data_IF_602280755111
#
_entry.id   IF_602280755111
#
_cell.length_a   1.000
_cell.length_b   1.000
_cell.length_c   1.000
_cell.angle_alpha   90.00
_cell.angle_beta   90.00
_cell.angle_gamma   90.00
#
_symmetry.space_group_name_H-M   'P 1'
#
loop_
_entity.id
_entity.type
_entity.pdbx_description
1 polymer ?
#
# COMPACT_ATOMS: atom_id res chain seq x y z
N UNK A 1 -10.47 22.09 7.83
CA UNK A 1 -11.42 20.95 7.85
C UNK A 1 -10.63 20.54 9.52
N UNK A 2 -11.67 21.16 10.49
CA UNK A 2 -11.24 20.77 12.31
C UNK A 2 -11.24 19.61 12.30
N UNK A 3 -11.53 18.80 12.19
CA UNK A 3 -11.83 17.39 12.36
C UNK A 3 -9.68 16.51 12.41
N UNK A 4 -9.66 17.03 10.80
CA UNK A 4 -8.30 16.11 10.48
C UNK A 4 -6.94 17.13 11.38
N UNK A 5 -7.20 18.18 11.89
CA UNK A 5 -6.25 19.14 12.64
C UNK A 5 -6.14 18.15 14.22
N UNK A 6 -7.27 18.26 14.74
CA UNK A 6 -7.40 17.68 16.37
C UNK A 6 -6.81 15.92 15.92
N UNK A 7 -7.06 14.94 15.00
CA UNK A 7 -6.75 13.76 14.93
C UNK A 7 -5.26 13.70 14.93
N UNK A 8 -4.56 14.32 13.71
CA UNK A 8 -3.14 15.01 13.84
C UNK A 8 -2.28 15.02 15.07
N UNK A 9 -3.13 15.68 16.14
CA UNK A 9 -2.56 16.10 17.54
C UNK A 9 -2.49 14.83 18.30
N UNK A 10 -3.73 14.16 18.42
CA UNK A 10 -4.01 13.01 19.01
C UNK A 10 -2.58 12.02 18.89
N UNK A 11 -2.78 12.00 17.20
CA UNK A 11 -1.99 10.44 16.98
C UNK A 11 -0.51 11.53 17.48
N UNK A 12 -0.02 12.50 17.44
CA UNK A 12 1.25 12.79 17.75
C UNK A 12 1.77 12.78 19.42
N UNK A 13 0.78 12.57 20.17
CA UNK A 13 0.88 12.37 21.65
C UNK A 13 1.69 10.39 21.99
N UNK A 14 2.56 10.45 23.18
CA UNK A 14 3.22 9.25 23.40
C UNK A 14 2.11 8.13 23.95
N UNK A 15 0.81 9.06 24.88
CA UNK A 15 -0.24 8.43 25.01
C UNK A 15 -1.05 7.08 23.69
N UNK A 16 -1.40 7.80 22.61
CA UNK A 16 -1.27 7.67 21.80
C UNK A 16 -0.86 6.38 20.91
N UNK A 17 0.72 6.60 21.05
CA UNK A 17 1.45 5.53 20.43
C UNK A 17 1.77 4.22 21.63
N UNK A 18 1.12 4.19 22.87
CA UNK A 18 0.73 2.90 23.20
C UNK A 18 -0.07 2.46 23.59
N UNK A 19 -1.14 2.98 23.00
CA UNK A 19 -2.56 2.57 23.03
C UNK A 19 -3.06 2.27 21.45
N UNK A 20 -2.77 2.99 20.79
CA UNK A 20 -3.55 3.06 19.03
C UNK A 20 -3.09 1.44 18.53
N UNK A 21 -1.80 1.44 18.84
CA UNK A 21 -1.33 -0.63 18.20
C UNK A 21 -2.12 -1.41 18.47
N UNK A 22 -3.03 -1.32 20.03
CA UNK A 22 -3.78 -2.51 20.59
C UNK A 22 -5.11 -1.72 20.11
N UNK A 23 -5.54 -0.90 20.50
CA UNK A 23 -7.11 -0.27 20.19
C UNK A 23 -7.60 -0.39 18.74
N UNK A 24 -6.23 -0.06 17.86
CA UNK A 24 -7.29 0.30 16.42
C UNK A 24 -7.69 -0.92 15.69
N UNK A 25 -6.69 -1.77 15.65
CA UNK A 25 -7.00 -3.35 15.50
C UNK A 25 -8.56 -3.70 15.98
N UNK A 26 -8.23 -3.77 17.37
CA UNK A 26 -9.76 -4.16 17.95
C UNK A 26 -10.86 -3.56 18.08
N UNK A 27 -11.01 -2.22 17.55
CA UNK A 27 -11.62 -1.82 16.96
C UNK A 27 -12.32 -1.68 15.41
N UNK A 28 -11.29 -1.77 14.67
CA UNK A 28 -11.09 -2.14 13.24
C UNK A 28 -11.72 -3.79 13.01
N UNK A 29 -11.73 -4.56 13.73
CA UNK A 29 -12.39 -5.58 13.69
C UNK A 29 -13.41 -5.98 14.32
N UNK A 30 -13.59 -5.10 15.24
CA UNK A 30 -14.86 -5.05 16.24
C UNK A 30 -16.32 -4.29 15.26
N UNK A 31 -16.02 -3.40 13.96
CA UNK A 31 -17.05 -2.89 13.07
C UNK A 31 -16.53 -3.97 11.86
N UNK A 32 -15.27 -3.87 11.86
CA UNK A 32 -15.85 -4.80 10.47
C UNK A 32 -16.39 -5.81 10.28
N UNK A 33 -16.57 -6.94 12.02
CA UNK A 33 -17.59 -7.72 12.00
C UNK A 33 -18.96 -7.00 11.75
N UNK A 34 -18.95 -6.40 12.28
CA UNK A 34 -20.34 -5.08 12.71
C UNK A 34 -21.18 -4.92 10.89
N UNK A 35 -20.06 -4.54 10.93
CA UNK A 35 -20.44 -3.87 9.54
C UNK A 35 -20.17 -5.06 8.29
N UNK A 36 -20.14 -6.08 8.27
CA UNK A 36 -19.74 -7.23 7.41
C UNK A 36 -18.56 -7.09 6.24
N UNK A 37 -17.89 -6.00 6.31
CA UNK A 37 -16.53 -6.26 5.94
C UNK A 37 -16.34 -4.44 5.30
N UNK A 38 -17.67 -3.45 5.28
CA UNK A 38 -17.83 -2.51 4.56
C UNK A 38 -17.33 -1.05 5.25
N UNK A 39 -16.73 -1.50 6.33
CA UNK A 39 -16.43 0.20 7.28
C UNK A 39 -15.09 -0.61 7.99
N UNK A 40 -14.08 0.44 7.74
CA UNK A 40 -12.99 0.17 8.45
C UNK A 40 -12.76 1.92 9.48
N UNK A 41 -12.85 2.25 10.32
CA UNK A 41 -13.11 3.23 11.31
C UNK A 41 -11.85 4.47 10.96
N UNK A 42 -10.59 3.54 10.88
CA UNK A 42 -9.17 3.64 10.57
C UNK A 42 -9.16 4.55 8.75
N UNK A 43 -9.86 3.98 8.01
CA UNK A 43 -10.00 4.54 6.84
C UNK A 43 -10.77 5.54 6.33
N UNK A 44 -11.68 6.33 7.23
CA UNK A 44 -11.98 7.38 7.45
C UNK A 44 -11.37 8.25 7.40
N UNK A 45 -10.16 8.43 8.11
CA UNK A 45 -9.46 9.47 7.91
C UNK A 45 -8.03 9.20 6.96
N UNK A 46 -7.61 8.29 6.78
CA UNK A 46 -6.66 7.82 5.68
C UNK A 46 -6.99 6.52 4.73
N UNK A 47 -6.89 6.81 3.38
CA UNK A 47 -7.13 5.61 2.73
C UNK A 47 -6.17 4.90 3.08
N UNK A 48 -7.20 3.25 3.65
CA UNK A 48 -6.85 2.09 3.94
C UNK A 48 -6.63 1.30 2.95
N UNK A 49 -5.71 0.36 3.26
CA UNK A 49 -5.63 -1.36 2.83
C UNK A 49 -5.75 -2.15 3.54
N UNK A 50 -5.78 -3.75 3.49
CA UNK A 50 -6.02 -4.99 3.82
C UNK A 50 -4.47 -5.36 3.41
N UNK A 51 -3.59 -5.92 3.93
CA UNK A 51 -2.44 -6.03 3.82
C UNK A 51 -2.14 -7.16 3.91
N UNK A 52 -2.35 -8.57 2.79
CA UNK A 52 -2.36 -10.18 2.99
C UNK A 52 -0.86 -10.49 2.69
N UNK A 53 0.03 -11.15 3.61
CA UNK A 53 1.55 -11.23 3.58
C UNK A 53 1.70 -12.60 3.96
N UNK A 54 2.39 -13.18 3.24
CA UNK A 54 3.66 -14.19 4.30
C UNK A 54 4.67 -14.03 5.58
N UNK A 55 3.91 -14.33 6.67
CA UNK A 55 4.98 -14.13 7.43
C UNK A 55 6.46 -14.89 7.60
N UNK A 56 7.53 -13.86 7.71
CA UNK A 56 8.56 -14.38 7.53
C UNK A 56 9.47 -15.39 8.32
N UNK A 57 8.71 -16.11 9.50
CA UNK A 57 9.58 -17.38 10.26
C UNK A 57 8.18 -17.92 10.18
N UNK A 58 6.82 -17.75 10.36
CA UNK A 58 6.51 -18.66 10.58
C UNK A 58 6.05 -19.16 9.26
N UNK A 59 5.94 -18.63 8.02
CA UNK A 59 5.36 -19.08 6.26
C UNK A 59 3.80 -18.82 6.50
N UNK A 60 2.89 -18.56 7.68
CA UNK A 60 1.62 -18.66 7.82
C UNK A 60 1.06 -17.04 7.26
N UNK A 61 0.36 -17.16 6.51
CA UNK A 61 -0.32 -15.25 6.11
C UNK A 61 -0.83 -14.81 6.95
N UNK A 62 -0.84 -13.78 6.62
CA UNK A 62 -1.03 -12.62 7.99
C UNK A 62 -1.75 -11.28 6.89
N UNK A 63 -2.72 -11.23 8.05
CA UNK A 63 -4.06 -9.90 7.51
C UNK A 63 -3.48 -8.39 8.36
N UNK A 64 -3.23 -7.74 7.60
CA UNK A 64 -2.77 -5.93 8.67
C UNK A 64 -3.20 -4.95 7.79
N UNK A 65 -4.73 -4.67 8.99
CA UNK A 65 -5.01 -3.14 7.89
C UNK A 65 -4.38 -2.18 8.29
N UNK A 66 -3.63 -1.49 7.07
CA UNK A 66 -2.93 -0.38 6.74
C UNK A 66 -3.27 0.57 6.73
N UNK A 67 -3.11 2.38 6.90
CA UNK A 67 -3.07 3.23 5.90
C UNK A 67 -1.97 3.46 5.26
N UNK A 68 -2.40 3.52 3.73
CA UNK A 68 -1.50 3.44 2.54
C UNK A 68 -1.65 5.31 1.61
N UNK A 69 -0.92 5.58 1.25
CA UNK A 69 -0.99 6.39 0.29
C UNK A 69 -0.92 6.21 -0.89
N UNK A 70 -2.20 6.17 -1.92
CA UNK A 70 -2.13 5.80 -3.13
C UNK A 70 -1.33 7.28 -4.23
N UNK A 71 -0.64 6.55 -4.89
CA UNK A 71 0.11 6.93 -5.73
C UNK A 71 -0.87 7.22 -6.63
N UNK A 72 -0.46 8.74 -8.11
CA UNK A 72 -1.58 8.98 -9.06
C UNK A 72 -1.47 8.24 -9.90
N UNK A 73 -2.50 7.68 -10.16
CA UNK A 73 -2.70 6.01 -11.09
C UNK A 73 -3.56 5.45 -10.42
N UNK A 74 -3.09 4.91 -9.17
CA UNK A 74 -3.63 3.88 -8.12
C UNK A 74 -5.02 3.58 -8.34
N UNK A 75 -5.69 4.69 -8.72
CA UNK A 75 -7.12 4.88 -9.03
C UNK A 75 -8.00 4.43 -10.34
N UNK A 76 -6.72 4.42 -11.32
CA UNK A 76 -7.37 4.87 -12.23
C UNK A 76 -7.51 3.48 -13.30
N UNK A 77 -7.71 2.49 -12.70
CA UNK A 77 -7.85 1.00 -13.43
C UNK A 77 -9.46 0.59 -12.99
N UNK A 78 -10.18 0.98 -12.72
CA UNK A 78 -11.64 1.34 -12.76
C UNK A 78 -12.46 1.67 -13.10
N UNK A 79 -11.95 2.18 -14.18
CA UNK A 79 -12.75 2.88 -15.35
C UNK A 79 -12.29 1.90 -16.85
N UNK A 80 -11.87 1.29 -17.38
CA UNK A 80 -11.27 0.69 -18.32
C UNK A 80 -12.03 -0.76 -18.83
N UNK A 81 -12.38 -1.02 -17.34
CA UNK A 81 -13.58 -2.28 -17.91
C UNK A 81 -15.37 -1.96 -18.58
N UNK A 82 -15.42 -1.10 -18.67
CA UNK A 82 -16.81 -0.74 -19.01
C UNK A 82 -16.98 0.27 -19.85
N UNK A 83 -16.48 0.63 -21.07
CA UNK A 83 -17.32 1.00 -22.08
C UNK A 83 -16.12 1.11 -23.38
N UNK A 84 -16.49 0.24 -24.13
CA UNK A 84 -16.77 0.12 -25.79
C UNK A 84 -16.68 1.24 -26.49
N UNK A 85 -15.67 1.95 -27.00
CA UNK A 85 -15.42 3.40 -27.76
C UNK A 85 -14.50 3.54 -28.07
N UNK A 86 -14.63 2.98 -29.77
CA UNK A 86 -13.28 3.28 -30.60
C UNK A 86 -13.62 4.83 -31.06
N UNK A 87 -11.95 5.26 -31.00
CA UNK A 87 -11.41 6.58 -31.61
C UNK A 87 -10.51 6.33 -31.94
N UNK A 88 -10.48 6.63 -33.47
CA UNK A 88 -9.25 6.41 -34.22
C UNK A 88 -8.24 7.54 -33.94
N UNK A 89 -7.48 7.63 -33.87
CA UNK A 89 -6.02 8.68 -34.27
C UNK A 89 -4.94 8.29 -34.30
N UNK A 90 -4.42 7.80 -35.61
CA UNK A 90 -2.86 7.38 -35.88
C UNK A 90 -1.82 8.99 -35.41
N UNK A 91 -0.59 8.54 -34.63
CA UNK A 91 0.39 9.36 -34.69
C UNK A 91 1.57 7.70 -33.75
N UNK A 92 2.17 7.74 -34.63
CA UNK A 92 3.72 7.69 -34.24
C UNK A 92 4.48 8.34 -33.11
N UNK A 93 4.80 8.11 -32.15
CA UNK A 93 6.07 8.28 -31.63
C UNK A 93 7.40 7.28 -31.21
N UNK A 94 7.93 7.72 -32.51
CA UNK A 94 9.55 7.10 -32.23
C UNK A 94 10.16 7.12 -30.75
N UNK A 95 10.64 5.67 -30.62
CA UNK A 95 11.22 5.16 -29.24
C UNK A 95 12.67 5.84 -29.21
N UNK A 96 12.52 6.49 -28.04
CA UNK A 96 13.94 6.70 -27.03
C UNK A 96 13.77 6.26 -25.56
N UNK A 97 14.67 5.94 -25.78
CA UNK A 97 14.44 5.18 -23.98
C UNK A 97 14.48 6.10 -22.80
N UNK A 98 13.48 6.11 -22.50
CA UNK A 98 12.97 7.06 -20.74
C UNK A 98 12.73 6.31 -19.72
N UNK A 99 13.73 6.83 -18.74
CA UNK A 99 12.93 6.36 -17.22
C UNK A 99 11.83 5.90 -17.38
N UNK A 100 11.36 4.54 -17.04
CA UNK A 100 9.72 3.86 -17.26
C UNK A 100 9.04 4.93 -16.18
N UNK A 101 7.34 4.81 -16.75
CA UNK A 101 6.35 5.99 -15.88
C UNK A 101 6.82 5.42 -15.13
N UNK A 102 6.29 6.58 -13.34
CA UNK A 102 6.61 5.89 -12.48
C UNK A 102 5.26 5.06 -12.10
N UNK A 103 5.83 3.85 -11.59
CA UNK A 103 4.79 2.69 -11.79
C UNK A 103 4.03 3.28 -10.36
N UNK A 104 2.28 3.24 -10.98
CA UNK A 104 1.63 3.59 -9.92
C UNK A 104 1.03 2.86 -9.09
N UNK A 105 0.94 2.97 -8.05
CA UNK A 105 1.12 1.85 -6.69
C UNK A 105 0.56 2.83 -5.22
N UNK A 106 0.68 1.92 -4.34
CA UNK A 106 0.21 2.94 -3.17
C UNK A 106 1.74 2.92 -2.14
N UNK A 107 2.02 3.84 -1.53
CA UNK A 107 3.28 4.17 -0.35
C UNK A 107 2.62 2.86 1.00
N UNK A 108 3.26 2.65 1.33
CA UNK A 108 2.93 2.18 2.93
C UNK A 108 4.45 2.34 3.83
N UNK A 109 3.80 3.00 4.90
CA UNK A 109 4.86 3.90 5.93
C UNK A 109 5.30 3.23 7.43
N UNK A 110 6.00 2.04 7.39
CA UNK A 110 6.21 1.24 8.29
C UNK A 110 6.39 2.42 9.44
N UNK A 111 5.98 3.34 10.03
CA UNK A 111 5.94 3.89 11.11
C UNK A 111 5.73 3.96 12.57
N UNK A 112 5.02 2.20 12.95
CA UNK A 112 4.17 2.02 14.06
C UNK A 112 4.25 3.14 15.35
N UNK A 113 3.85 3.99 14.95
CA UNK A 113 3.05 5.21 16.07
C UNK A 113 4.56 5.67 16.25
N UNK A 114 5.70 5.92 15.96
CA UNK A 114 7.24 6.40 15.96
C UNK A 114 7.50 5.14 17.39
N UNK A 115 6.95 3.91 17.69
CA UNK A 115 7.80 2.83 18.48
C UNK A 115 9.37 2.17 18.04
N UNK A 116 10.17 1.93 18.82
CA UNK A 116 11.00 1.27 18.54
C UNK A 116 11.45 -0.02 17.84
N UNK A 117 10.45 -0.27 17.58
CA UNK A 117 10.58 -1.82 16.43
C UNK A 117 9.80 -1.49 15.43
N UNK A 118 10.18 -1.86 14.63
CA UNK A 118 9.57 -1.86 13.45
C UNK A 118 8.35 -2.90 13.30
N UNK A 119 7.21 -2.32 12.42
CA UNK A 119 6.28 -3.32 12.51
C UNK A 119 6.55 -4.51 11.75
N UNK A 120 6.07 -5.78 12.36
CA UNK A 120 6.07 -6.64 12.03
C UNK A 120 6.18 -7.62 10.43
N UNK A 121 4.84 -6.34 10.03
CA UNK A 121 4.43 -6.69 8.45
C UNK A 121 5.83 -6.13 6.96
N UNK A 122 6.58 -4.96 7.72
CA UNK A 122 7.60 -4.57 7.49
C UNK A 122 9.00 -5.89 7.11
N UNK A 123 8.98 -6.50 7.96
CA UNK A 123 9.72 -7.93 8.00
C UNK A 123 9.13 -9.01 7.36
N UNK A 124 7.89 -9.14 7.06
CA UNK A 124 7.07 -10.29 6.33
C UNK A 124 7.58 -9.35 4.87
N UNK A 125 7.07 -8.39 4.22
CA UNK A 125 7.50 -7.86 2.94
C UNK A 125 9.01 -7.69 2.46
N UNK A 126 9.82 -7.84 2.95
CA UNK A 126 11.07 -8.04 3.03
C UNK A 126 11.54 -9.68 2.56
N UNK A 127 11.12 -10.23 3.41
CA UNK A 127 11.31 -11.93 3.32
C UNK A 127 10.59 -12.54 2.38
N UNK A 128 9.40 -12.03 2.15
CA UNK A 128 8.31 -12.13 0.99
C UNK A 128 7.98 -10.89 0.28
N UNK A 129 8.02 -10.41 -0.82
CA UNK A 129 7.57 -9.52 -1.31
C UNK A 129 6.12 -9.41 -2.08
N UNK A 130 5.44 -10.56 -2.52
CA UNK A 130 4.47 -10.63 -2.93
C UNK A 130 3.55 -10.69 -2.24
N UNK A 131 2.52 -10.13 -2.00
CA UNK A 131 1.23 -9.92 -1.44
C UNK A 131 0.03 -9.94 -1.45
N UNK A 132 -0.98 -9.58 -1.14
CA UNK A 132 -2.14 -8.72 -1.63
C UNK A 132 -2.71 -7.76 -1.12
N UNK A 133 -3.27 -7.49 -1.64
CA UNK A 133 -3.95 -6.12 -0.97
C UNK A 133 -5.45 -5.70 -1.22
N UNK A 134 -6.39 -5.77 -0.10
CA UNK A 134 -7.78 -5.72 -0.40
C UNK A 134 -7.85 -4.09 -0.55
N UNK A 135 -8.22 -3.50 -1.38
CA UNK A 135 -8.39 -1.87 -1.81
C UNK A 135 -9.97 -2.00 -2.58
N UNK A 136 -10.79 -1.00 -1.79
CA UNK A 136 -12.07 -1.00 -1.98
C UNK A 136 -12.87 -1.78 -2.55
N UNK A 137 -12.51 -3.08 -1.44
CA UNK A 137 -13.32 -4.17 -1.77
C UNK A 137 -13.05 -5.17 -2.86
N UNK A 138 -11.39 -4.78 -3.86
CA UNK A 138 -11.42 -5.71 -4.27
C UNK A 138 -9.94 -6.09 -4.12
N UNK A 139 -9.25 -7.51 -4.14
CA UNK A 139 -8.20 -7.87 -3.63
C UNK A 139 -7.31 -8.14 -4.86
N UNK A 140 -6.18 -7.51 -4.75
CA UNK A 140 -4.92 -7.15 -5.90
C UNK A 140 -3.76 -8.00 -5.54
N UNK A 141 -3.58 -8.70 -6.51
CA UNK A 141 -2.04 -9.03 -6.22
C UNK A 141 -1.31 -7.97 -6.21
N UNK A 142 -0.11 -8.30 -5.59
CA UNK A 142 0.76 -7.24 -5.66
C UNK A 142 2.44 -7.54 -5.76
N UNK A 143 3.18 -6.53 -5.74
CA UNK A 143 5.01 -7.18 -4.98
C UNK A 143 5.01 -6.00 -4.79
N UNK A 144 5.64 -5.95 -3.48
CA UNK A 144 6.51 -4.51 -2.54
C UNK A 144 7.41 -4.79 -2.47
N UNK A 145 7.96 -3.30 -2.74
CA UNK A 145 10.00 -2.86 -2.85
C UNK A 145 10.05 -1.94 -1.70
N UNK A 146 10.95 -1.89 -1.29
CA UNK A 146 11.30 -0.85 -0.15
C UNK A 146 12.45 -0.42 -0.74
N UNK A 147 11.85 1.13 -0.33
CA UNK A 147 12.75 2.39 -1.13
C UNK A 147 14.10 2.84 -0.46
N UNK A 148 14.42 3.29 -0.71
CA UNK A 148 16.16 3.75 -0.34
C UNK A 148 16.79 4.40 -1.39
N UNK A 149 17.42 5.53 -0.44
CA UNK A 149 18.27 6.49 -1.30
C UNK A 149 17.73 7.30 -1.62
N UNK A 150 17.65 8.58 -2.69
CA UNK A 150 16.79 9.75 -3.47
C UNK A 150 15.65 9.15 -3.43
N UNK A 151 15.33 8.43 -4.24
CA UNK A 151 13.34 7.56 -4.22
C UNK A 151 13.05 7.74 -2.88
N UNK A 152 13.36 7.26 -2.38
CA UNK A 152 13.14 7.50 -0.74
C UNK A 152 12.81 8.44 -0.03
N UNK A 153 13.88 9.62 0.17
CA UNK A 153 13.72 11.31 0.21
C UNK A 153 12.51 11.67 -0.70
N UNK A 154 12.57 11.60 -1.68
CA UNK A 154 11.53 12.05 -2.21
C UNK A 154 10.03 11.38 -1.99
N UNK A 155 9.72 10.39 -1.77
CA UNK A 155 8.16 10.07 -1.24
C UNK A 155 8.52 9.97 0.07
N UNK A 156 9.05 10.02 1.10
CA UNK A 156 9.27 10.67 2.14
C UNK A 156 8.90 12.07 2.78
N UNK A 157 9.25 13.08 1.54
CA UNK A 157 8.03 14.48 1.41
C UNK A 157 6.94 14.28 1.39
N UNK A 158 6.66 13.66 0.48
CA UNK A 158 5.36 13.47 0.20
C UNK A 158 4.32 12.70 1.46
N UNK A 159 4.99 11.66 2.01
CA UNK A 159 4.68 10.82 2.95
C UNK A 159 4.57 11.89 4.17
N UNK A 160 5.17 13.47 4.49
CA UNK A 160 5.15 14.29 5.44
C UNK A 160 4.16 15.35 5.21
N UNK A 161 3.96 15.46 3.87
CA UNK A 161 2.90 16.41 3.36
C UNK A 161 1.40 15.63 3.75
N UNK A 162 1.35 14.28 2.80
CA UNK A 162 0.28 13.60 3.29
C UNK A 162 -0.14 13.36 4.81
N UNK A 163 0.48 12.97 5.79
CA UNK A 163 0.42 12.84 7.23
C UNK A 163 1.78 13.53 8.16
N UNK A 164 1.90 14.81 8.23
CA UNK A 164 2.19 15.18 9.26
C UNK A 164 3.24 14.82 10.27
N UNK A 165 2.10 13.99 11.07
CA UNK A 165 2.53 13.21 12.45
C UNK A 165 3.86 12.19 11.90
N UNK A 166 4.20 11.79 10.77
CA UNK A 166 5.29 10.92 10.73
C UNK A 166 6.30 11.90 11.44
N UNK A 167 6.39 13.13 10.80
CA UNK A 167 7.66 13.67 11.47
C UNK A 167 8.34 13.31 13.13
N UNK A 168 6.81 13.73 13.70
CA UNK A 168 7.12 13.29 15.05
C UNK A 168 7.27 11.89 15.08
N UNK A 169 6.62 10.61 14.30
CA UNK A 169 7.14 9.57 15.16
C UNK A 169 8.58 8.89 14.42
N UNK A 170 9.47 9.76 13.61
CA UNK A 170 10.49 9.43 12.97
C UNK A 170 11.66 10.22 14.13
N UNK A 171 11.24 11.33 14.51
CA UNK A 171 12.14 11.96 16.05
C UNK A 171 11.98 11.28 16.95
N UNK A 172 11.48 10.13 17.27
CA UNK A 172 11.25 9.26 18.34
C UNK A 172 11.78 8.13 18.37
N UNK A 173 12.59 7.69 16.99
CA UNK A 173 12.92 6.71 16.70
C UNK A 173 14.78 6.83 16.04
N UNK A 174 15.47 6.06 16.74
CA UNK A 174 16.86 5.94 15.64
C UNK A 174 16.71 5.26 14.30
N UNK A 175 15.83 4.09 14.43
CA UNK A 175 15.60 3.85 13.06
C UNK A 175 15.11 4.69 11.88
N UNK A 176 15.56 4.52 10.92
CA UNK A 176 15.12 4.59 9.82
C UNK A 176 13.56 4.34 9.61
N UNK A 177 12.25 5.00 9.17
CA UNK A 177 10.77 4.85 8.95
C UNK A 177 11.17 4.08 7.48
N UNK A 178 10.63 2.60 7.13
CA UNK A 178 10.73 1.45 6.33
C UNK A 178 9.69 2.20 5.86
N UNK A 179 9.80 2.90 3.86
CA UNK A 179 8.27 2.78 2.97
C UNK A 179 8.71 1.45 1.89
N UNK A 180 7.64 1.28 1.96
CA UNK A 180 7.06 0.34 0.73
C UNK A 180 6.39 1.20 -0.53
N UNK A 181 6.93 0.86 -1.55
CA UNK A 181 6.10 0.58 -2.76
C UNK A 181 5.42 -0.49 -2.78
N UNK A 182 4.45 -0.31 -3.39
CA UNK A 182 3.35 -1.56 -3.39
C UNK A 182 2.93 -1.28 -5.35
N UNK A 183 3.27 -2.21 -5.66
CA UNK A 183 2.64 -2.41 -7.30
C UNK A 183 2.15 -3.66 -7.99
N UNK A 184 0.98 -3.58 -8.47
CA UNK A 184 0.12 -4.55 -9.27
C UNK A 184 1.24 -5.89 -9.94
N UNK A 185 1.08 -6.79 -9.30
CA UNK A 185 1.36 -7.47 -9.98
C UNK A 185 0.94 -7.92 -11.84
N UNK A 186 1.63 -8.23 -12.47
CA UNK A 186 0.85 -8.22 -13.71
C UNK A 186 0.92 -9.56 -13.86
N UNK A 187 -0.11 -10.15 -13.84
CA UNK A 187 -0.17 -11.99 -14.60
C UNK A 187 0.86 -11.99 -15.72
N UNK A 188 1.68 -13.03 -15.45
CA UNK A 188 2.90 -13.32 -16.63
C UNK A 188 1.60 -14.37 -17.27
N UNK A 189 1.31 -13.75 -18.15
CA UNK A 189 0.63 -14.14 -19.67
C UNK A 189 1.52 -15.40 -19.67
N UNK A 190 1.61 -16.79 -19.31
CA UNK A 190 2.81 -18.08 -19.90
C UNK A 190 1.77 -17.88 -21.27
N UNK A 191 2.63 -17.87 -22.63
CA UNK A 191 2.76 -18.16 -23.55
C UNK A 191 1.94 -19.76 -23.84
N UNK A 192 0.51 -19.55 -24.01
CA UNK A 192 -0.31 -21.31 -24.31
C UNK A 192 1.00 -22.10 -25.02
N UNK A 193 1.40 -23.14 -24.43
CA UNK A 193 2.25 -24.12 -24.84
C UNK A 193 1.43 -24.45 -26.64
N UNK A 194 1.86 -23.94 -27.51
CA UNK A 194 1.67 -24.36 -28.71
C UNK A 194 1.34 -25.73 -28.92
N UNK A 195 -0.06 -25.78 -29.29
CA UNK A 195 -0.64 -27.30 -29.61
C UNK A 195 0.05 -27.94 -31.05
N UNK A 196 0.96 -28.97 -30.14
CA UNK A 196 1.70 -29.37 -31.43
C UNK A 196 0.89 -29.95 -32.84
N UNK A 197 1.18 -30.34 -34.13
CA UNK A 197 -0.06 -31.05 -35.28
C UNK A 197 -0.04 -32.64 -34.36
N UNK A 198 -1.49 -32.81 -35.24
CA UNK A 198 -1.78 -33.75 -35.02
C UNK A 198 -1.23 -35.12 -35.34
N UNK A 199 -0.61 -36.18 -34.96
CA UNK A 199 -0.36 -37.15 -35.52
C UNK A 199 -1.03 -37.80 -36.80
N UNK A 200 -0.31 -38.23 -37.53
CA UNK A 200 -0.55 -38.21 -39.07
C UNK A 200 -1.07 -40.15 -39.09
#
# INVERSE_FOLDING_TARGET
MPGVRLVQRVSSTRAFAKVAPHLIPALDRAVHRLTRGKVLLSAQMLPGIVLTARGARSGLERRTPLACMPEAGAARVQDETGAGGSVDAGGTPDAEGGAGAPESGWILVGSNFGRTGHPAWTANLLAHPDAVISWKGEDIPVTARLLTGEERAAVWRTALAFWPPYATYQARVDREIRLFRIVRRQATVTPDAVDGPPPA
#
